data_IF_410723079096
#
_entry.id   IF_410723079096
#
_cell.length_a   1.000
_cell.length_b   1.000
_cell.length_c   1.000
_cell.angle_alpha   90.00
_cell.angle_beta   90.00
_cell.angle_gamma   90.00
#
_symmetry.space_group_name_H-M   'P 1'
#
loop_
_entity.id
_entity.type
_entity.pdbx_description
1 polymer ?
#
# COMPACT_ATOMS: atom_id res chain seq x y z
N UNK A 1 14.57 7.43 13.14
CA UNK A 1 15.30 7.61 14.76
C UNK A 1 14.56 9.07 14.42
N UNK A 2 13.72 9.31 15.32
CA UNK A 2 13.25 11.21 15.93
C UNK A 2 13.54 11.76 16.26
N UNK A 3 14.00 13.28 15.78
CA UNK A 3 14.73 14.19 16.86
C UNK A 3 14.07 15.26 16.57
N UNK A 4 13.72 15.78 17.91
CA UNK A 4 13.43 17.64 17.82
C UNK A 4 14.31 18.51 17.20
N UNK A 5 14.65 18.71 16.39
CA UNK A 5 15.47 20.20 15.48
C UNK A 5 15.65 21.45 16.47
N UNK A 6 14.87 21.86 17.79
CA UNK A 6 15.06 22.95 18.06
C UNK A 6 14.25 24.33 17.44
N UNK A 7 14.33 25.29 18.29
CA UNK A 7 13.19 26.84 17.90
C UNK A 7 14.14 27.48 16.51
N UNK A 8 15.06 26.96 16.60
CA UNK A 8 16.01 27.52 15.10
C UNK A 8 16.00 27.31 13.92
N UNK A 9 15.15 25.96 13.87
CA UNK A 9 14.57 25.61 12.24
C UNK A 9 13.26 25.86 12.20
N UNK A 10 13.51 26.63 11.09
CA UNK A 10 12.62 27.25 10.23
C UNK A 10 11.40 26.10 9.75
N UNK A 11 9.98 26.43 9.85
CA UNK A 11 8.76 25.43 9.37
C UNK A 11 8.26 26.56 9.03
N UNK A 12 7.23 25.39 7.93
CA UNK A 12 6.09 26.19 7.14
C UNK A 12 4.89 25.86 7.91
N UNK A 13 3.84 26.85 8.24
CA UNK A 13 2.53 26.32 8.16
C UNK A 13 1.71 26.95 7.62
N UNK A 14 0.96 25.99 6.68
CA UNK A 14 -0.05 26.84 5.60
C UNK A 14 -1.81 26.27 6.62
N UNK A 15 -2.19 27.23 6.60
CA UNK A 15 -3.80 27.24 6.92
C UNK A 15 -4.74 27.22 5.84
N UNK A 16 -5.22 26.61 5.51
CA UNK A 16 -6.30 25.95 4.66
C UNK A 16 -7.75 26.36 4.85
N UNK A 17 -8.82 26.54 4.37
CA UNK A 17 -10.41 26.22 4.11
C UNK A 17 -10.42 25.29 2.96
N UNK A 18 -10.58 24.46 3.82
CA UNK A 18 -10.97 23.17 2.36
C UNK A 18 -12.75 23.22 2.87
N UNK A 19 -13.99 22.93 1.66
CA UNK A 19 -15.16 22.64 0.96
C UNK A 19 -14.87 21.25 2.12
N UNK A 20 -16.55 21.34 2.19
CA UNK A 20 -17.25 20.75 3.33
C UNK A 20 -16.25 20.34 4.81
N UNK A 21 -15.43 21.16 5.00
CA UNK A 21 -14.43 20.60 6.10
C UNK A 21 -15.07 22.12 7.30
N UNK A 22 -15.76 21.70 8.23
CA UNK A 22 -16.16 22.95 9.20
C UNK A 22 -14.90 23.52 10.10
N UNK A 23 -13.75 22.88 10.12
CA UNK A 23 -12.55 23.72 10.78
C UNK A 23 -11.35 23.67 9.60
N UNK A 24 -10.83 24.68 10.16
CA UNK A 24 -9.78 24.84 8.77
C UNK A 24 -8.68 23.87 9.65
N UNK A 25 -8.15 23.21 8.00
CA UNK A 25 -6.90 22.71 8.17
C UNK A 25 -5.72 23.48 8.22
N UNK A 26 -5.08 23.07 9.51
CA UNK A 26 -3.70 23.36 9.55
C UNK A 26 -2.94 22.29 9.83
N UNK A 27 -1.83 22.65 8.53
CA UNK A 27 -0.57 21.73 8.13
C UNK A 27 1.18 22.61 8.66
N UNK A 28 1.65 21.88 9.52
CA UNK A 28 2.90 22.02 9.89
C UNK A 28 4.28 21.37 9.00
N UNK A 29 5.01 22.21 8.50
CA UNK A 29 6.20 21.26 7.42
C UNK A 29 7.31 21.81 7.95
N UNK A 30 8.17 21.16 7.68
CA UNK A 30 9.94 21.22 7.47
C UNK A 30 10.56 21.52 5.61
N UNK A 31 9.24 21.28 4.92
CA UNK A 31 9.40 21.30 3.44
C UNK A 31 8.70 22.74 3.06
N UNK A 32 10.55 23.79 3.21
CA UNK A 32 9.90 25.21 3.42
C UNK A 32 9.91 25.55 1.17
N UNK A 33 9.90 24.83 0.55
CA UNK A 33 9.91 24.56 -0.95
C UNK A 33 8.68 24.60 -1.48
N UNK A 34 8.18 23.72 -0.75
CA UNK A 34 6.61 23.73 -1.45
C UNK A 34 5.47 24.56 -0.61
N UNK A 35 4.65 24.60 -1.99
CA UNK A 35 3.43 26.24 -1.99
C UNK A 35 2.45 24.88 -1.15
N UNK A 36 1.77 25.93 -0.75
CA UNK A 36 0.32 26.00 0.22
C UNK A 36 -0.63 25.05 -0.52
N UNK A 37 -0.28 24.47 -1.80
CA UNK A 37 -1.30 23.62 -2.43
C UNK A 37 -1.12 22.53 -2.69
N UNK A 38 0.34 22.39 -2.51
CA UNK A 38 1.24 21.49 -2.74
C UNK A 38 1.39 20.53 -1.83
N UNK A 39 1.30 21.32 -0.37
CA UNK A 39 1.12 20.62 0.63
C UNK A 39 -0.21 19.92 1.17
N UNK A 40 -0.73 20.86 1.02
CA UNK A 40 -2.74 20.38 1.07
C UNK A 40 -3.09 18.87 -0.14
N UNK A 41 -2.23 18.94 -0.94
CA UNK A 41 -2.08 17.48 -1.73
C UNK A 41 -1.15 16.44 -1.43
N UNK A 42 -0.07 16.65 -1.08
CA UNK A 42 0.45 15.94 0.10
C UNK A 42 -0.17 15.25 1.08
N UNK A 43 -0.59 16.37 1.74
CA UNK A 43 -1.46 15.87 3.12
C UNK A 43 -3.01 15.06 3.09
N UNK A 44 -3.45 15.24 1.26
CA UNK A 44 -4.36 14.56 1.09
C UNK A 44 -3.97 12.79 0.52
N UNK A 45 -3.03 13.25 -0.12
CA UNK A 45 -2.00 11.50 -0.32
C UNK A 45 -1.82 10.59 1.02
N UNK A 46 -1.66 10.97 2.43
CA UNK A 46 -1.59 10.92 3.07
C UNK A 46 -2.54 9.00 3.68
N UNK A 47 -3.74 9.87 2.93
CA UNK A 47 -4.85 8.74 3.49
C UNK A 47 -5.00 7.61 2.78
N UNK A 48 -3.91 7.29 1.66
CA UNK A 48 -3.37 5.98 1.09
C UNK A 48 -3.04 5.05 1.96
N UNK A 49 -2.64 5.88 3.31
CA UNK A 49 -2.21 4.76 4.27
C UNK A 49 -2.84 4.18 5.03
N UNK A 50 -4.20 4.74 4.87
CA UNK A 50 -5.55 4.00 5.69
C UNK A 50 -6.33 3.31 4.44
N UNK A 51 -6.43 3.46 3.44
CA UNK A 51 -6.35 2.34 2.59
C UNK A 51 -5.49 0.82 2.70
N UNK A 52 -4.13 1.57 2.60
CA UNK A 52 -3.67 0.14 3.20
C UNK A 52 -3.88 -0.71 4.43
N UNK A 53 -3.93 0.44 5.54
CA UNK A 53 -4.45 -0.69 7.07
C UNK A 53 -5.66 -1.25 6.28
N UNK A 54 -6.98 -0.84 5.53
CA UNK A 54 -8.06 -1.34 5.00
C UNK A 54 -7.68 -2.40 4.60
N UNK A 55 -6.93 -2.78 3.80
CA UNK A 55 -6.62 -3.87 2.68
C UNK A 55 -5.85 -4.64 3.62
N UNK A 56 -4.66 -4.39 4.66
CA UNK A 56 -4.06 -5.09 5.35
C UNK A 56 -5.30 -6.46 6.32
N UNK A 57 -6.12 -5.40 6.49
CA UNK A 57 -7.13 -6.29 7.10
C UNK A 57 -7.96 -7.22 6.78
N UNK A 58 -8.68 -6.63 5.74
CA UNK A 58 -9.83 -7.42 4.92
C UNK A 58 -9.48 -8.73 4.12
N UNK A 59 -8.24 -8.13 3.19
CA UNK A 59 -7.35 -8.67 2.65
C UNK A 59 -6.70 -10.25 2.69
N UNK A 60 -5.86 -9.34 3.39
CA UNK A 60 -4.65 -10.31 3.97
C UNK A 60 -5.16 -10.86 5.57
N UNK A 61 -6.28 -10.90 6.29
CA UNK A 61 -6.46 -11.44 7.39
C UNK A 61 -5.45 -11.14 8.46
N UNK A 62 -5.06 -9.50 8.13
CA UNK A 62 -4.10 -8.98 9.38
C UNK A 62 -4.88 -9.21 10.99
N UNK A 63 -6.44 -8.80 10.92
CA UNK A 63 -6.91 -9.19 12.19
C UNK A 63 -7.67 -10.44 12.45
N UNK A 64 -7.32 -11.74 11.27
CA UNK A 64 -7.48 -12.84 11.49
C UNK A 64 -6.55 -13.51 11.93
N UNK A 65 -5.55 -13.45 12.23
CA UNK A 65 -4.28 -13.95 12.84
C UNK A 65 -4.28 -15.14 14.09
N UNK A 66 -4.57 -16.36 13.84
CA UNK A 66 -4.47 -17.13 15.21
C UNK A 66 -3.37 -17.30 15.83
N UNK A 67 -2.48 -16.63 16.09
CA UNK A 67 -0.81 -16.56 16.58
C UNK A 67 -1.08 -16.37 18.00
N UNK A 68 -0.50 -17.12 19.10
CA UNK A 68 -0.74 -16.41 20.24
C UNK A 68 0.20 -16.05 21.24
N UNK A 69 1.57 -16.28 20.63
CA UNK A 69 2.36 -14.85 21.14
C UNK A 69 3.08 -14.42 20.45
N UNK A 70 3.69 -13.24 20.75
CA UNK A 70 4.28 -11.91 20.72
C UNK A 70 5.09 -11.82 18.99
N UNK A 71 5.94 -13.02 19.25
CA UNK A 71 6.79 -13.08 17.92
C UNK A 71 6.41 -13.49 16.63
N UNK A 72 5.55 -14.57 16.30
CA UNK A 72 4.56 -15.36 15.12
C UNK A 72 3.91 -14.12 14.63
N UNK A 73 3.25 -13.05 15.75
CA UNK A 73 2.10 -11.90 15.68
C UNK A 73 2.53 -10.90 14.44
N UNK A 74 4.37 -10.65 15.01
CA UNK A 74 4.92 -9.74 14.43
C UNK A 74 5.68 -10.41 13.36
N UNK A 75 6.21 -11.65 13.53
CA UNK A 75 6.57 -11.97 11.65
C UNK A 75 5.55 -12.29 10.57
N UNK A 76 4.10 -12.79 11.01
CA UNK A 76 3.01 -12.43 10.04
C UNK A 76 2.75 -11.10 9.57
N UNK A 77 2.96 -10.52 10.84
CA UNK A 77 2.32 -8.93 10.17
C UNK A 77 3.63 -8.33 9.31
N UNK A 78 4.83 -8.47 9.29
CA UNK A 78 5.94 -7.98 8.76
C UNK A 78 5.74 -9.06 6.89
N UNK A 79 5.39 -10.23 6.97
CA UNK A 79 5.18 -10.76 5.83
C UNK A 79 3.78 -10.37 4.95
N UNK A 80 2.68 -9.92 6.07
CA UNK A 80 1.51 -9.42 5.10
C UNK A 80 1.58 -7.60 4.41
N UNK A 81 2.37 -7.03 5.42
CA UNK A 81 3.41 -5.67 4.93
C UNK A 81 3.72 -5.89 3.43
N UNK A 82 4.93 -6.78 3.82
CA UNK A 82 5.75 -7.22 2.42
C UNK A 82 4.92 -7.12 1.18
N UNK A 83 4.24 -8.45 1.53
CA UNK A 83 3.24 -8.47 0.38
C UNK A 83 1.79 -7.59 0.20
N UNK A 84 1.53 -7.17 0.37
CA UNK A 84 0.74 -5.82 0.22
C UNK A 84 1.36 -5.15 -0.44
N UNK A 85 2.84 -4.46 -0.12
CA UNK A 85 3.60 -3.57 -0.52
C UNK A 85 4.06 -4.13 -2.47
N UNK A 86 4.44 -5.36 -2.23
CA UNK A 86 4.88 -6.16 -3.52
C UNK A 86 3.69 -6.13 -4.05
N UNK A 87 2.27 -6.42 -3.98
CA UNK A 87 1.34 -6.41 -4.77
C UNK A 87 0.72 -4.99 -5.10
N UNK A 88 1.01 -3.77 -4.42
CA UNK A 88 0.84 -2.24 -5.31
C UNK A 88 1.82 -2.29 -6.22
N UNK A 89 3.05 -2.47 -5.83
CA UNK A 89 4.08 -2.26 -7.34
C UNK A 89 3.92 -3.36 -8.12
N UNK A 90 3.36 -4.56 -8.41
CA UNK A 90 2.31 -5.52 -8.93
C UNK A 90 1.20 -4.78 -9.89
N UNK A 91 0.88 -3.65 -9.35
CA UNK A 91 -0.58 -3.06 -9.90
C UNK A 91 0.10 -2.07 -10.76
N UNK A 92 0.62 -0.65 -9.73
CA UNK A 92 1.50 0.35 -11.10
C UNK A 92 2.57 -0.41 -12.11
N UNK A 93 3.30 -1.70 -11.95
CA UNK A 93 3.85 -1.85 -13.14
C UNK A 93 2.70 -2.23 -14.16
N UNK A 94 1.45 -3.00 -13.84
CA UNK A 94 0.78 -3.47 -14.82
C UNK A 94 0.10 -2.44 -15.32
N UNK A 95 -0.74 -0.96 -14.52
CA UNK A 95 -0.70 -0.43 -15.11
C UNK A 95 -0.01 0.86 -16.10
N UNK A 96 1.09 0.80 -15.65
CA UNK A 96 2.66 1.72 -16.55
C UNK A 96 2.54 0.79 -17.95
N UNK A 97 2.37 -0.42 -18.29
CA UNK A 97 2.30 -1.55 -19.45
C UNK A 97 1.12 -1.47 -19.83
N UNK A 98 -0.13 -0.44 -19.65
CA UNK A 98 -1.02 -0.10 -20.03
C UNK A 98 -2.05 -1.53 -20.91
N UNK A 99 -1.41 -2.75 -20.47
CA UNK A 99 -2.59 -3.76 -20.64
C UNK A 99 -3.85 -3.96 -19.29
N UNK A 100 -4.78 -4.02 -20.30
CA UNK A 100 -5.89 -4.13 -19.32
C UNK A 100 -6.24 -5.36 -19.63
N UNK A 101 -6.15 -6.65 -20.01
CA UNK A 101 -6.60 -7.94 -20.64
C UNK A 101 -6.94 -8.76 -19.11
N UNK A 102 -6.01 -8.19 -17.99
CA UNK A 102 -6.19 -8.66 -17.00
C UNK A 102 -7.39 -8.43 -15.94
N UNK A 103 -7.94 -7.21 -16.38
CA UNK A 103 -8.77 -6.80 -15.66
C UNK A 103 -10.03 -7.25 -15.52
N UNK A 104 -10.30 -7.61 -14.12
CA UNK A 104 -11.91 -8.35 -13.93
C UNK A 104 -12.57 -7.13 -13.85
N UNK A 105 -13.71 -6.96 -15.11
CA UNK A 105 -14.73 -6.49 -15.13
C UNK A 105 -16.26 -7.12 -14.39
N UNK A 106 -16.71 -7.19 -13.58
CA UNK A 106 -17.44 -7.96 -12.78
C UNK A 106 -18.78 -7.32 -14.01
N UNK A 107 -20.23 -8.32 -13.30
CA UNK A 107 -21.30 -7.79 -13.74
C UNK A 107 -22.32 -7.04 -13.80
N UNK A 108 -22.29 -6.73 -12.69
CA UNK A 108 -22.79 -5.34 -11.76
C UNK A 108 -21.98 -3.73 -11.81
N UNK A 109 -20.51 -4.18 -12.24
CA UNK A 109 -19.74 -3.16 -12.58
C UNK A 109 -18.90 -3.27 -13.71
N UNK A 110 -19.73 -2.81 -14.82
CA UNK A 110 -19.24 -2.97 -16.29
C UNK A 110 -18.45 -1.34 -16.59
N UNK A 111 -18.64 -0.63 -15.89
CA UNK A 111 -17.90 0.64 -16.38
C UNK A 111 -16.45 0.58 -15.49
N UNK A 112 -16.31 -0.60 -15.07
CA UNK A 112 -14.71 -0.19 -14.68
C UNK A 112 -13.31 -0.25 -15.38
N UNK A 113 -12.99 0.79 -15.50
CA UNK A 113 -12.04 1.31 -15.93
C UNK A 113 -10.22 1.32 -15.33
N UNK A 114 -10.51 1.20 -13.82
CA UNK A 114 -9.33 1.10 -13.44
C UNK A 114 -8.86 -0.34 -12.76
N UNK A 115 -7.57 -0.68 -12.73
CA UNK A 115 -7.75 -2.35 -11.64
C UNK A 115 -7.15 -1.39 -10.24
N UNK A 116 -7.67 -2.41 -9.47
CA UNK A 116 -7.91 -2.41 -8.05
C UNK A 116 -7.03 -3.75 -7.37
N UNK A 117 -6.64 -3.50 -6.04
CA UNK A 117 -5.71 -4.60 -5.31
C UNK A 117 -6.30 -5.89 -5.48
N UNK A 118 -7.64 -6.25 -5.76
CA UNK A 118 -8.64 -7.28 -5.85
C UNK A 118 -8.32 -7.94 -7.37
N UNK A 119 -8.05 -7.00 -8.38
CA UNK A 119 -7.86 -7.65 -9.85
C UNK A 119 -6.76 -8.43 -9.49
N UNK A 120 -5.56 -7.61 -9.05
CA UNK A 120 -4.15 -8.03 -9.03
C UNK A 120 -3.76 -9.70 -8.41
N UNK A 121 -5.01 -9.21 -6.91
CA UNK A 121 -4.97 -10.64 -6.02
C UNK A 121 -5.68 -11.94 -7.11
N UNK A 122 -6.84 -11.59 -7.57
CA UNK A 122 -6.92 -12.45 -8.15
C UNK A 122 -6.23 -12.67 -9.90
N UNK A 123 -5.38 -12.27 -10.00
CA UNK A 123 -4.43 -12.73 -11.27
C UNK A 123 -3.53 -13.34 -10.58
N UNK A 124 -2.78 -12.86 -9.21
CA UNK A 124 -1.72 -14.10 -8.77
C UNK A 124 -2.83 -15.41 -8.12
N UNK A 125 -3.71 -15.67 -7.54
CA UNK A 125 -4.44 -16.07 -7.85
C UNK A 125 -4.32 -17.11 -8.69
N UNK A 126 -5.46 -16.79 -9.88
CA UNK A 126 -5.26 -17.65 -11.19
C UNK A 126 -3.82 -18.27 -11.56
N UNK A 127 -2.64 -17.53 -11.70
CA UNK A 127 -1.45 -18.29 -11.90
C UNK A 127 -1.01 -18.58 -10.73
N UNK A 128 -1.38 -19.00 -9.85
CA UNK A 128 -0.73 -19.79 -8.52
C UNK A 128 0.26 -21.14 -9.08
N UNK A 129 0.11 -21.44 -9.92
CA UNK A 129 0.70 -22.80 -10.64
C UNK A 129 2.01 -22.52 -10.52
N UNK A 130 1.82 -21.76 -11.86
CA UNK A 130 3.17 -21.05 -12.42
C UNK A 130 4.15 -20.55 -11.20
N UNK A 131 3.43 -19.72 -10.70
CA UNK A 131 4.15 -18.54 -9.99
C UNK A 131 4.76 -20.43 -8.95
N UNK A 132 4.09 -20.44 -8.71
CA UNK A 132 4.55 -21.83 -7.35
C UNK A 132 5.71 -22.61 -8.09
N UNK A 133 5.94 -22.66 -9.17
CA UNK A 133 7.15 -23.68 -10.36
C UNK A 133 8.10 -22.69 -10.59
N UNK A 134 7.78 -21.28 -10.85
CA UNK A 134 9.25 -20.69 -10.77
C UNK A 134 9.59 -20.10 -9.25
N UNK A 135 9.10 -20.16 -8.49
CA UNK A 135 9.39 -20.32 -7.02
C UNK A 135 10.36 -21.27 -6.48
N UNK A 136 9.77 -22.81 -7.10
CA UNK A 136 10.63 -23.83 -6.75
C UNK A 136 11.91 -23.86 -7.68
N UNK A 137 11.39 -23.31 -8.82
CA UNK A 137 13.15 -23.44 -9.36
C UNK A 137 14.26 -22.61 -9.41
N UNK A 138 13.62 -21.55 -8.39
CA UNK A 138 14.68 -20.11 -7.77
C UNK A 138 15.28 -20.12 -6.68
N UNK A 139 14.28 -21.36 -6.05
CA UNK A 139 14.23 -21.87 -4.58
C UNK A 139 15.63 -22.73 -4.56
N UNK A 140 15.66 -23.65 -5.69
CA UNK A 140 16.46 -24.64 -5.84
C UNK A 140 15.68 -25.96 -5.01
N UNK A 141 16.45 -27.23 -5.82
CA UNK A 141 15.85 -28.06 -4.71
C UNK A 141 16.90 -28.27 -3.60
N UNK A 142 16.10 -28.43 -2.65
CA UNK A 142 16.75 -28.45 -1.26
C UNK A 142 17.89 -30.09 -1.25
N UNK A 143 18.32 -30.83 -2.49
CA UNK A 143 18.65 -32.11 -2.28
C UNK A 143 20.24 -31.85 -2.24
N UNK A 144 21.15 -30.94 -2.16
CA UNK A 144 22.41 -30.43 -2.34
C UNK A 144 22.93 -30.92 -0.77
N UNK A 145 22.55 -30.61 0.11
CA UNK A 145 23.01 -30.20 1.61
C UNK A 145 22.49 -31.60 2.27
N UNK A 146 23.32 -32.40 2.09
CA UNK A 146 23.24 -34.06 3.40
C UNK A 146 24.72 -34.23 3.46
#
# INVERSE_FOLDING_TARGET
MWRVLGHDVPVKVVVAKVEGYKKRLTLVTSALELTGLEMVELFAARFRQEDGFRDLKQRLGWEECRAWTRNPIERTSQAQWVTMSLQRLALLELESAGEVDWLFRPPWNRPKERPSGLDVERLLRRHRPEILQHLSGWLGDEEEVA
#
